data_IF_550641887580
#
_entry.id   IF_550641887580
#
_cell.length_a   1.000
_cell.length_b   1.000
_cell.length_c   1.000
_cell.angle_alpha   90.00
_cell.angle_beta   90.00
_cell.angle_gamma   90.00
#
_symmetry.space_group_name_H-M   'P 1'
#
loop_
_entity.id
_entity.type
_entity.pdbx_description
1 polymer ?
#
# COMPACT_ATOMS: atom_id res chain seq x y z
N UNK A 1 -22.52 10.88 -6.49
CA UNK A 1 -23.16 9.71 -6.28
C UNK A 1 -22.43 8.98 -5.10
N UNK A 2 -23.81 8.04 -4.18
CA UNK A 2 -22.89 7.11 -3.53
C UNK A 2 -24.21 6.08 -3.42
N UNK A 3 -23.62 4.40 -3.34
CA UNK A 3 -24.17 3.26 -3.63
C UNK A 3 -24.16 2.27 -2.35
N UNK A 4 -24.73 1.75 -1.63
CA UNK A 4 -24.56 0.80 -0.44
C UNK A 4 -24.84 -0.55 -1.03
N UNK A 5 -24.16 -1.78 -0.23
CA UNK A 5 -24.51 -2.91 -0.55
C UNK A 5 -24.90 -3.07 0.80
N UNK A 6 -26.35 -3.57 1.33
CA UNK A 6 -26.88 -4.25 2.15
C UNK A 6 -27.75 -5.36 2.62
N UNK A 7 -27.12 -6.12 3.59
CA UNK A 7 -28.02 -7.37 3.49
C UNK A 7 -28.04 -7.54 5.46
N UNK A 8 -29.71 -7.89 5.21
CA UNK A 8 -29.81 -7.89 6.68
C UNK A 8 -29.78 -6.76 7.87
N UNK A 9 -29.87 -5.72 7.39
CA UNK A 9 -29.73 -4.53 7.94
C UNK A 9 -28.23 -3.95 8.28
N UNK A 10 -26.86 -4.50 7.63
CA UNK A 10 -25.97 -4.36 7.58
C UNK A 10 -25.29 -3.99 6.39
N UNK A 11 -24.59 -2.91 6.70
CA UNK A 11 -23.51 -2.42 5.40
C UNK A 11 -22.31 -3.05 5.07
N UNK A 12 -22.11 -4.12 4.12
CA UNK A 12 -20.95 -4.63 4.14
C UNK A 12 -20.06 -4.16 2.01
N UNK A 13 -20.70 -3.23 1.86
CA UNK A 13 -20.34 -2.24 0.78
C UNK A 13 -20.68 -1.17 0.68
N UNK A 14 -19.47 0.11 -0.13
CA UNK A 14 -19.69 1.33 -0.17
C UNK A 14 -19.38 1.33 -2.10
N UNK A 15 -19.65 1.94 -3.09
CA UNK A 15 -19.55 2.98 -3.81
C UNK A 15 -19.45 4.33 -3.71
N UNK A 16 -18.62 4.83 -4.15
CA UNK A 16 -18.69 6.02 -4.72
C UNK A 16 -18.44 6.58 -6.10
N UNK A 17 -19.31 7.08 -6.84
CA UNK A 17 -18.87 7.28 -8.18
C UNK A 17 -19.84 8.45 -9.08
N UNK A 18 -19.28 8.94 -10.16
CA UNK A 18 -20.09 9.85 -10.97
C UNK A 18 -20.07 9.31 -12.83
N UNK A 19 -21.12 9.99 -13.22
CA UNK A 19 -20.85 9.61 -14.90
C UNK A 19 -21.06 10.74 -15.37
N UNK A 20 -19.80 10.80 -16.18
CA UNK A 20 -19.39 12.03 -16.79
C UNK A 20 -19.33 11.49 -18.41
N UNK A 21 -19.69 12.65 -19.26
CA UNK A 21 -19.30 12.18 -20.61
C UNK A 21 -18.78 13.65 -21.09
N UNK A 22 -18.16 13.36 -22.84
CA UNK A 22 -17.64 14.83 -22.94
C UNK A 22 -19.01 14.99 -24.33
N UNK A 23 -19.81 14.32 -24.83
CA UNK A 23 -20.61 14.08 -26.03
C UNK A 23 -22.30 13.42 -25.61
N UNK A 24 -22.80 13.85 -25.57
CA UNK A 24 -24.22 13.40 -25.72
C UNK A 24 -24.44 12.00 -25.91
N UNK A 25 -24.78 11.34 -25.19
CA UNK A 25 -24.77 9.58 -25.09
C UNK A 25 -23.56 8.80 -24.58
N UNK A 26 -22.19 9.43 -24.74
CA UNK A 26 -20.89 8.70 -24.27
C UNK A 26 -20.74 8.85 -23.07
N UNK A 27 -21.00 8.41 -21.97
CA UNK A 27 -20.96 9.01 -20.68
C UNK A 27 -20.03 7.37 -19.77
N UNK A 28 -19.80 7.83 -19.18
CA UNK A 28 -18.88 6.82 -18.51
C UNK A 28 -18.59 6.72 -16.66
N UNK A 29 -18.95 5.52 -16.85
CA UNK A 29 -18.99 5.09 -15.07
C UNK A 29 -17.79 5.18 -14.53
N UNK A 30 -17.51 5.95 -13.51
CA UNK A 30 -16.46 6.22 -12.64
C UNK A 30 -16.64 6.06 -11.34
N UNK A 31 -16.34 5.06 -11.22
CA UNK A 31 -16.36 4.38 -9.35
C UNK A 31 -14.96 4.79 -8.52
N UNK A 32 -14.32 5.80 -7.97
CA UNK A 32 -13.16 6.06 -7.37
C UNK A 32 -12.92 6.01 -6.36
N UNK A 33 -14.35 5.36 -5.50
CA UNK A 33 -14.24 4.36 -4.20
C UNK A 33 -15.09 3.30 -4.73
N UNK A 34 -14.74 1.83 -4.73
CA UNK A 34 -15.34 0.53 -4.67
C UNK A 34 -14.54 -0.18 -3.05
N UNK A 35 -15.53 -0.12 -1.82
CA UNK A 35 -14.79 -1.00 -0.98
C UNK A 35 -16.53 -1.68 -0.82
N UNK A 36 -15.65 -3.24 -0.60
CA UNK A 36 -16.55 -4.09 0.11
C UNK A 36 -15.75 -5.05 1.36
N UNK A 37 -16.67 -5.71 2.01
CA UNK A 37 -15.79 -6.45 3.09
C UNK A 37 -16.34 -8.07 2.49
N UNK A 38 -17.52 -7.94 1.90
CA UNK A 38 -17.66 -9.62 1.28
C UNK A 38 -17.61 -9.81 -0.16
N UNK A 39 -17.54 -10.95 -0.76
CA UNK A 39 -17.83 -10.92 -2.23
C UNK A 39 -19.15 -10.86 -2.37
N UNK A 40 -20.11 -10.98 -1.82
CA UNK A 40 -21.87 -10.84 -1.83
C UNK A 40 -21.70 -9.46 -2.52
N UNK A 41 -21.30 -8.56 -1.34
CA UNK A 41 -21.54 -7.19 -1.51
C UNK A 41 -20.54 -6.63 -2.78
N UNK A 42 -19.51 -7.12 -2.83
CA UNK A 42 -18.55 -6.80 -4.35
C UNK A 42 -19.61 -6.96 -5.51
N UNK A 43 -20.39 -8.34 -5.60
CA UNK A 43 -21.05 -8.64 -6.98
C UNK A 43 -22.64 -8.05 -7.21
N UNK A 44 -22.80 -7.36 -5.46
CA UNK A 44 -24.35 -6.46 -5.59
C UNK A 44 -23.71 -4.91 -5.73
N UNK A 45 -22.55 -4.59 -5.61
CA UNK A 45 -22.27 -3.20 -6.27
C UNK A 45 -22.15 -3.28 -7.81
N UNK A 46 -21.11 -4.73 -8.24
CA UNK A 46 -21.10 -4.48 -9.71
C UNK A 46 -22.31 -4.90 -10.43
N UNK A 47 -23.48 -5.76 -10.02
CA UNK A 47 -24.96 -5.75 -10.84
C UNK A 47 -25.04 -4.29 -10.20
N UNK A 48 -24.65 -3.35 -9.52
CA UNK A 48 -25.42 -2.30 -9.67
C UNK A 48 -24.50 -0.85 -10.94
N UNK A 49 -23.47 -1.45 -11.05
CA UNK A 49 -22.63 -0.62 -12.11
C UNK A 49 -23.65 -1.52 -13.46
N UNK A 50 -23.59 -2.78 -13.73
CA UNK A 50 -24.14 -3.63 -14.69
C UNK A 50 -25.46 -2.85 -15.08
N UNK A 51 -26.22 -2.25 -14.48
CA UNK A 51 -27.69 -1.47 -14.07
C UNK A 51 -27.82 -0.21 -15.74
N UNK A 52 -26.52 -0.09 -15.42
CA UNK A 52 -26.09 1.33 -16.46
C UNK A 52 -25.58 0.97 -17.56
N UNK A 53 -25.74 0.29 -18.36
CA UNK A 53 -24.81 -0.53 -19.80
C UNK A 53 -25.92 0.57 -20.34
N UNK A 54 -26.80 0.54 -20.39
CA UNK A 54 -27.81 1.83 -21.59
C UNK A 54 -27.58 3.25 -21.43
N UNK A 55 -26.60 3.45 -19.89
CA UNK A 55 -26.26 4.77 -20.04
C UNK A 55 -24.93 4.92 -20.00
N UNK A 56 -23.62 4.15 -20.34
CA UNK A 56 -22.48 4.15 -20.08
C UNK A 56 -21.57 3.45 -20.99
N UNK A 57 -21.17 3.96 -21.46
CA UNK A 57 -20.30 3.11 -22.43
C UNK A 57 -19.10 2.23 -22.01
N UNK A 58 -18.07 2.78 -20.72
CA UNK A 58 -16.85 1.90 -20.38
C UNK A 58 -17.03 2.62 -18.49
N UNK A 59 -17.14 1.53 -17.71
CA UNK A 59 -16.86 1.42 -16.82
C UNK A 59 -15.31 1.57 -16.14
N UNK A 60 -14.78 2.90 -15.26
CA UNK A 60 -13.85 2.56 -14.65
C UNK A 60 -13.97 2.39 -13.14
N UNK A 61 -12.97 1.27 -12.95
CA UNK A 61 -13.23 1.25 -11.03
C UNK A 61 -11.70 1.29 -10.42
N UNK A 62 -10.94 2.39 -9.35
CA UNK A 62 -10.01 2.13 -8.60
C UNK A 62 -10.37 1.27 -7.64
N UNK A 63 -8.85 -0.29 -7.79
CA UNK A 63 -8.89 -1.12 -7.06
C UNK A 63 -7.60 -1.04 -6.17
N UNK A 64 -7.44 -1.61 -5.52
CA UNK A 64 -6.15 -1.82 -4.86
C UNK A 64 -5.14 -2.61 -5.91
N UNK A 65 -4.27 -2.91 -5.82
CA UNK A 65 -2.94 -4.11 -6.23
C UNK A 65 -3.45 -4.96 -6.26
N UNK A 66 -3.77 -5.70 -5.36
CA UNK A 66 -4.13 -7.19 -4.66
C UNK A 66 -5.49 -7.60 -5.37
N UNK A 67 -5.87 -6.90 -6.46
CA UNK A 67 -7.29 -7.11 -6.88
C UNK A 67 -7.23 -7.68 -8.51
N UNK A 68 -7.91 -8.49 -8.63
CA UNK A 68 -7.63 -9.50 -10.02
C UNK A 68 -9.03 -8.75 -10.84
N UNK A 69 -9.67 -8.08 -11.15
CA UNK A 69 -10.90 -7.61 -11.70
C UNK A 69 -10.91 -8.76 -13.05
N UNK A 70 -10.32 -9.19 -13.89
CA UNK A 70 -10.54 -10.17 -14.82
C UNK A 70 -10.79 -11.45 -14.39
N UNK A 71 -10.86 -11.83 -13.08
CA UNK A 71 -11.51 -12.98 -12.66
C UNK A 71 -12.74 -12.84 -11.84
N UNK A 72 -13.15 -11.99 -11.70
CA UNK A 72 -14.30 -11.68 -11.04
C UNK A 72 -15.98 -11.83 -11.74
N UNK A 73 -15.97 -11.95 -13.01
CA UNK A 73 -16.61 -12.58 -13.75
C UNK A 73 -16.40 -13.15 -15.36
N UNK A 74 -16.69 -14.33 -15.92
CA UNK A 74 -17.00 -14.79 -17.49
C UNK A 74 -17.42 -13.51 -18.05
N UNK A 75 -16.62 -13.24 -19.50
CA UNK A 75 -16.92 -12.35 -20.43
C UNK A 75 -16.55 -10.98 -20.36
N UNK A 76 -16.11 -10.54 -19.06
CA UNK A 76 -15.74 -9.30 -18.95
C UNK A 76 -14.34 -8.72 -20.21
N UNK A 77 -14.50 -7.66 -20.54
CA UNK A 77 -13.21 -7.17 -21.03
C UNK A 77 -12.57 -6.19 -20.37
N UNK A 78 -11.35 -6.71 -19.95
CA UNK A 78 -11.17 -5.89 -18.60
C UNK A 78 -9.42 -4.94 -19.31
N UNK A 79 -9.29 -4.05 -19.11
CA UNK A 79 -8.08 -3.05 -19.14
C UNK A 79 -7.86 -2.77 -17.60
N UNK A 80 -6.46 -3.35 -17.21
CA UNK A 80 -6.07 -2.77 -15.93
C UNK A 80 -5.05 -1.47 -16.46
N UNK A 81 -4.94 -0.62 -15.56
CA UNK A 81 -4.21 0.32 -15.69
C UNK A 81 -3.32 0.98 -14.39
N UNK A 82 -2.31 1.29 -14.03
CA UNK A 82 -1.64 1.99 -12.82
C UNK A 82 -1.85 3.04 -12.76
N UNK A 83 -2.00 3.43 -11.57
CA UNK A 83 -2.27 5.30 -11.01
C UNK A 83 -0.75 6.03 -11.57
N UNK A 84 -1.13 6.76 -12.63
CA UNK A 84 -0.26 7.74 -12.88
C UNK A 84 1.18 8.57 -11.73
N UNK A 85 0.53 8.50 -10.52
CA UNK A 85 1.20 8.81 -9.79
C UNK A 85 1.30 8.01 -8.11
N UNK A 86 1.56 6.92 -7.68
CA UNK A 86 2.26 6.40 -6.50
C UNK A 86 2.41 7.29 -5.34
N UNK A 87 1.66 7.41 -4.15
CA UNK A 87 1.99 7.86 -3.22
C UNK A 87 3.47 7.52 -2.45
N UNK A 88 3.76 8.57 -2.57
CA UNK A 88 5.43 8.30 -1.97
C UNK A 88 5.30 9.12 -0.10
N UNK A 89 6.25 7.88 0.28
CA UNK A 89 6.58 7.79 1.81
C UNK A 89 7.91 8.54 2.09
N UNK A 90 8.51 8.93 3.70
CA UNK A 90 9.56 9.03 3.53
C UNK A 90 9.68 9.08 5.57
N UNK A 91 10.58 8.45 5.88
CA UNK A 91 11.01 8.50 7.28
C UNK A 91 11.38 9.95 7.67
N UNK A 92 10.79 10.91 8.68
CA UNK A 92 11.16 12.07 8.67
C UNK A 92 12.51 12.07 9.84
N UNK A 93 12.04 11.50 11.19
CA UNK A 93 12.61 11.22 12.32
C UNK A 93 12.66 9.73 12.68
N UNK A 94 14.11 8.89 12.51
CA UNK A 94 14.25 7.42 12.81
C UNK A 94 14.38 7.60 14.36
N UNK A 95 14.02 8.60 15.14
CA UNK A 95 13.64 8.00 16.55
C UNK A 95 12.45 7.79 16.93
N UNK A 96 11.45 8.88 16.24
CA UNK A 96 9.89 8.67 16.49
C UNK A 96 9.19 7.59 15.63
N UNK A 97 9.82 6.72 14.83
CA UNK A 97 9.05 5.61 14.13
C UNK A 97 8.73 4.61 15.48
N UNK A 98 9.46 4.69 16.36
CA UNK A 98 9.53 3.80 18.04
C UNK A 98 7.39 3.54 18.04
N UNK A 99 7.22 2.24 18.54
CA UNK A 99 6.43 2.27 19.24
C UNK A 99 5.14 1.48 17.93
N UNK A 100 5.72 1.23 16.56
CA UNK A 100 4.80 0.98 15.81
C UNK A 100 5.01 -0.59 15.70
N UNK A 101 3.40 -1.17 14.80
CA UNK A 101 3.89 -2.54 14.72
C UNK A 101 4.78 -3.08 14.06
N UNK A 102 5.46 -4.30 14.51
CA UNK A 102 6.20 -5.10 13.86
C UNK A 102 6.50 -6.26 13.42
N UNK A 103 7.00 -6.96 13.06
CA UNK A 103 7.12 -8.75 13.36
C UNK A 103 8.25 -8.95 14.26
N UNK A 104 8.92 -10.19 14.19
CA UNK A 104 9.65 -10.34 15.08
C UNK A 104 11.37 -10.47 14.44
N UNK A 105 12.33 -9.95 15.34
CA UNK A 105 14.05 -9.55 14.60
C UNK A 105 14.00 -8.83 15.43
N UNK A 106 15.40 -8.18 14.83
CA UNK A 106 16.15 -7.19 15.04
C UNK A 106 17.27 -6.67 14.38
N UNK A 107 18.12 -5.93 13.69
CA UNK A 107 19.07 -5.31 13.16
C UNK A 107 19.70 -3.63 14.03
N UNK A 108 20.82 -3.49 13.76
CA UNK A 108 21.53 -2.21 13.69
C UNK A 108 22.43 -1.61 12.16
N UNK A 109 21.28 -0.41 11.99
CA UNK A 109 21.81 0.15 10.86
C UNK A 109 22.79 1.37 11.04
N UNK A 110 23.73 2.05 10.46
CA UNK A 110 24.33 3.25 10.00
C UNK A 110 23.16 3.85 9.34
N UNK A 111 22.66 4.76 9.43
CA UNK A 111 21.50 5.74 8.48
C UNK A 111 21.91 6.61 7.89
N UNK A 112 22.32 6.73 6.36
CA UNK A 112 22.58 7.60 6.06
C UNK A 112 21.35 8.20 5.66
N UNK A 113 21.60 9.98 5.72
CA UNK A 113 20.16 11.24 5.14
C UNK A 113 20.87 12.22 5.18
N UNK A 114 21.14 12.74 3.95
CA UNK A 114 21.59 14.13 3.97
C UNK A 114 20.99 15.29 3.90
N UNK A 115 19.84 14.62 3.96
CA UNK A 115 18.29 15.96 4.23
C UNK A 115 17.87 15.91 5.35
N UNK A 116 18.45 15.25 6.51
CA UNK A 116 17.74 14.99 7.81
C UNK A 116 19.14 14.61 8.85
N UNK A 117 19.69 15.70 9.36
CA UNK A 117 21.20 15.42 10.05
C UNK A 117 21.00 14.53 11.02
N UNK A 118 19.31 14.69 12.04
CA UNK A 118 19.60 14.25 13.25
C UNK A 118 19.31 12.58 12.85
N UNK A 119 18.76 12.28 11.55
CA UNK A 119 18.47 10.76 11.26
C UNK A 119 19.91 10.16 11.04
N UNK A 120 21.37 10.99 10.94
CA UNK A 120 22.59 10.05 10.95
C UNK A 120 23.28 9.59 11.61
N UNK A 121 23.01 8.46 12.20
CA UNK A 121 23.42 7.67 13.18
C UNK A 121 23.25 6.36 13.34
N UNK A 122 23.65 5.88 14.56
CA UNK A 122 24.01 3.96 14.52
C UNK A 122 22.31 3.65 15.46
N UNK A 123 22.07 3.11 14.83
CA UNK A 123 20.74 2.71 15.32
C UNK A 123 20.14 0.71 15.41
N UNK A 124 19.83 0.81 16.56
CA UNK A 124 19.40 -0.27 16.46
C UNK A 124 17.87 -0.18 16.52
N UNK A 125 17.00 -1.28 15.50
CA UNK A 125 15.64 -1.51 15.44
C UNK A 125 15.57 -3.35 16.14
N UNK A 126 14.45 -3.05 16.88
CA UNK A 126 14.15 -4.13 17.46
C UNK A 126 12.59 -4.74 17.82
N UNK A 127 12.11 -5.72 17.97
CA UNK A 127 10.73 -6.24 17.91
C UNK A 127 11.04 -6.20 19.93
N UNK A 128 9.87 -5.70 20.55
CA UNK A 128 9.78 -6.21 22.00
C UNK A 128 7.88 -6.01 21.97
N UNK A 129 7.44 -7.15 22.45
CA UNK A 129 6.05 -7.43 22.27
C UNK A 129 5.65 -7.13 20.61
N UNK A 130 5.38 -7.27 20.09
CA UNK A 130 5.04 -6.51 18.57
C UNK A 130 5.60 -5.21 18.09
N UNK A 131 5.88 -4.75 19.20
CA UNK A 131 6.27 -2.92 19.36
C UNK A 131 7.76 -2.94 18.32
N UNK A 132 8.01 -2.09 17.32
CA UNK A 132 8.93 -1.39 17.24
C UNK A 132 10.22 -0.53 18.31
N UNK A 133 11.23 -1.26 19.13
CA UNK A 133 12.08 -0.39 20.10
C UNK A 133 13.27 0.37 19.04
N UNK A 134 13.24 1.29 19.01
CA UNK A 134 14.05 2.33 17.87
C UNK A 134 15.16 2.63 19.21
N UNK A 135 16.55 2.50 19.34
CA UNK A 135 17.95 2.95 20.46
C UNK A 135 19.04 3.66 19.96
N UNK A 136 20.19 4.11 20.22
CA UNK A 136 21.15 4.11 19.60
C UNK A 136 21.76 3.54 20.01
N UNK A 137 22.79 3.26 18.79
CA UNK A 137 23.97 1.85 19.14
C UNK A 137 25.29 2.48 18.62
N UNK A 138 26.43 1.83 19.26
CA UNK A 138 27.66 2.39 18.34
C UNK A 138 28.03 1.08 17.32
N UNK A 139 27.54 0.31 17.19
CA UNK A 139 27.63 -0.81 15.86
C UNK A 139 26.53 -1.13 15.08
N UNK A 140 26.64 -1.15 13.73
CA UNK A 140 26.18 -1.20 12.93
C UNK A 140 26.33 -2.79 12.06
N UNK A 141 25.08 -3.21 11.57
CA UNK A 141 25.47 -4.55 10.65
C UNK A 141 25.54 -4.31 9.43
N UNK A 142 25.10 -2.90 8.79
CA UNK A 142 24.97 -2.81 7.41
C UNK A 142 25.27 -0.71 7.56
N UNK A 143 24.95 -0.37 6.49
CA UNK A 143 24.98 1.17 6.01
C UNK A 143 23.57 1.10 5.66
N UNK A 144 22.65 1.93 5.85
CA UNK A 144 20.88 2.24 5.15
C UNK A 144 20.98 3.43 4.83
N UNK A 145 20.29 3.50 3.55
CA UNK A 145 19.86 5.04 3.21
C UNK A 145 18.26 5.12 3.89
N UNK A 146 18.51 6.43 4.16
CA UNK A 146 16.89 6.32 4.45
C UNK A 146 15.38 6.43 3.32
N UNK A 147 15.97 6.22 2.24
CA UNK A 147 14.75 5.51 1.61
C UNK A 147 14.71 4.12 1.37
N UNK A 148 15.90 3.37 1.87
CA UNK A 148 15.70 1.75 2.17
C UNK A 148 15.15 1.48 3.45
N UNK A 149 15.30 2.63 4.87
CA UNK A 149 14.38 2.38 5.72
C UNK A 149 12.64 2.87 5.72
N UNK A 150 12.86 3.53 4.52
CA UNK A 150 11.58 3.78 4.63
C UNK A 150 10.52 2.84 3.64
N UNK A 151 11.58 2.21 3.01
CA UNK A 151 10.81 0.79 1.85
C UNK A 151 10.66 -0.34 2.40
N UNK A 152 11.90 -0.54 3.30
CA UNK A 152 11.53 -2.00 4.84
C UNK A 152 10.40 -1.47 5.68
N UNK A 153 9.65 0.02 5.93
CA UNK A 153 8.78 0.12 6.62
C UNK A 153 7.80 0.09 6.31
N UNK A 154 7.34 0.51 4.90
CA UNK A 154 6.29 0.62 3.96
C UNK A 154 6.06 -0.91 3.93
N UNK A 155 6.59 -2.10 3.75
CA UNK A 155 6.77 -3.58 3.62
C UNK A 155 6.48 -3.26 1.76
N UNK A 156 6.65 -2.73 0.95
CA UNK A 156 6.46 -2.74 0.06
C UNK A 156 7.80 -3.36 -0.97
N UNK A 157 8.86 -3.69 -0.35
CA UNK A 157 10.08 -4.23 -0.92
C UNK A 157 10.35 -5.64 -0.16
N UNK A 158 11.00 -6.69 -0.75
CA UNK A 158 11.73 -7.71 -0.15
C UNK A 158 12.96 -7.11 0.56
N UNK A 159 13.60 -7.43 1.45
CA UNK A 159 14.95 -6.76 1.58
C UNK A 159 16.11 -7.02 0.65
N UNK A 160 15.82 -8.21 -0.02
CA UNK A 160 17.01 -8.66 -1.16
C UNK A 160 17.20 -7.44 -2.29
N UNK A 161 15.85 -6.93 -2.47
CA UNK A 161 15.95 -5.88 -3.71
C UNK A 161 16.61 -4.58 -2.95
N UNK A 162 16.57 -4.07 -1.75
CA UNK A 162 17.35 -2.98 -1.64
C UNK A 162 18.48 -2.60 -1.86
N UNK A 163 19.58 -4.34 -1.86
CA UNK A 163 20.37 -4.04 -1.84
C UNK A 163 20.85 -3.95 -3.65
N UNK A 164 19.59 -4.27 -4.43
CA UNK A 164 20.08 -3.86 -6.10
C UNK A 164 19.56 -2.70 -6.36
N UNK A 165 18.57 -1.85 -5.43
CA UNK A 165 18.86 -0.15 -5.49
C UNK A 165 19.89 0.75 -5.21
N UNK A 166 20.76 -0.46 -4.39
CA UNK A 166 21.91 0.20 -3.89
C UNK A 166 21.75 1.22 -2.25
N UNK A 167 20.55 1.10 -1.80
CA UNK A 167 20.20 1.38 -0.84
C UNK A 167 20.36 0.79 0.20
N UNK A 168 21.21 -0.20 0.71
CA UNK A 168 21.93 -1.31 1.43
C UNK A 168 23.43 -1.71 0.96
N UNK A 169 23.75 -2.38 1.87
CA UNK A 169 24.96 -3.44 1.48
C UNK A 169 24.69 -4.57 2.25
N UNK A 170 23.85 -6.03 2.26
CA UNK A 170 23.65 -6.02 3.27
C UNK A 170 23.84 -8.27 3.24
N UNK A 171 24.45 -8.41 4.11
CA UNK A 171 24.54 -9.83 3.85
C UNK A 171 23.15 -10.79 4.06
N UNK A 172 22.91 -12.02 3.54
CA UNK A 172 21.67 -12.83 3.77
C UNK A 172 21.03 -12.80 5.23
N UNK A 173 21.46 -12.89 6.13
CA UNK A 173 21.53 -12.68 7.43
C UNK A 173 20.72 -11.59 7.78
N UNK A 174 21.50 -10.44 8.07
CA UNK A 174 20.51 -9.17 7.92
C UNK A 174 19.61 -8.69 6.55
N UNK A 175 19.47 -9.32 5.81
CA UNK A 175 18.40 -9.11 4.94
C UNK A 175 16.98 -9.91 5.51
N UNK A 176 17.24 -11.45 6.12
CA UNK A 176 16.58 -11.96 7.16
C UNK A 176 16.36 -11.19 7.91
N UNK A 177 16.73 -10.29 8.93
CA UNK A 177 16.14 -10.23 10.10
C UNK A 177 15.57 -8.80 9.62
N UNK A 178 16.06 -8.07 8.81
CA UNK A 178 15.27 -7.19 7.79
C UNK A 178 13.51 -7.52 8.09
N UNK A 179 13.27 -8.69 6.76
CA UNK A 179 12.41 -8.77 6.14
C UNK A 179 11.45 -9.96 7.72
N UNK A 180 12.27 -10.54 8.90
CA UNK A 180 11.14 -10.40 9.82
C UNK A 180 11.02 -9.33 10.63
N UNK A 181 11.47 -8.57 10.63
CA UNK A 181 11.14 -7.11 11.64
C UNK A 181 10.17 -6.32 10.97
N UNK A 182 10.26 -6.02 9.48
CA UNK A 182 9.22 -5.50 8.85
C UNK A 182 9.06 -6.33 7.68
N UNK A 183 7.68 -7.19 8.05
CA UNK A 183 7.19 -7.84 7.16
C UNK A 183 6.27 -7.22 6.20
N UNK A 184 6.30 -7.89 4.72
CA UNK A 184 6.09 -7.35 3.62
C UNK A 184 4.74 -7.15 3.63
N UNK A 185 4.15 -5.66 3.31
CA UNK A 185 2.74 -5.35 3.22
C UNK A 185 2.34 -5.35 2.01
N UNK A 186 1.29 -4.81 1.74
CA UNK A 186 0.51 -4.16 0.17
C UNK A 186 -0.25 -2.93 0.87
N UNK A 187 0.98 -1.55 0.65
CA UNK A 187 0.40 -0.21 0.99
C UNK A 187 -0.56 -0.04 0.31
N UNK A 188 -1.41 0.64 0.76
CA UNK A 188 -3.03 1.03 -0.40
C UNK A 188 -2.67 2.54 0.15
N UNK A 189 -3.15 3.68 -0.23
CA UNK A 189 -3.51 5.54 -0.31
C UNK A 189 -4.53 5.31 -1.11
N UNK A 190 -5.99 5.67 -0.23
CA UNK A 190 -7.37 5.93 -0.97
C UNK A 190 -7.62 7.40 -1.38
N UNK A 191 -6.92 8.43 -0.53
CA UNK A 191 -6.48 9.62 -0.74
C UNK A 191 -5.54 10.22 -1.99
N UNK A 192 -6.00 10.86 -2.89
CA UNK A 192 -4.88 12.17 -3.56
C UNK A 192 -4.94 13.30 -3.17
N UNK A 193 -4.11 14.06 -2.94
CA UNK A 193 -3.66 15.07 -2.18
C UNK A 193 -2.72 16.12 -2.71
#
# INVERSE_FOLDING_TARGET
MGSLAEFDGKIEGLMLYRIMGEEVTKYNFIAYRFYYLTSRARYLLLSWLARHVDQALWAEIWLTDDEYPETWWADTQVKVESSIRAAMCRVLDVEKIAGMDVGEGSFSARIIDPLCPWNECYWHFGSYDGKLEVTRTSKADCDLSIQGLTALIAGMHDPQDISLHGWCKTEAEVQSNQGGLFPRTNPFMHDIF
#
